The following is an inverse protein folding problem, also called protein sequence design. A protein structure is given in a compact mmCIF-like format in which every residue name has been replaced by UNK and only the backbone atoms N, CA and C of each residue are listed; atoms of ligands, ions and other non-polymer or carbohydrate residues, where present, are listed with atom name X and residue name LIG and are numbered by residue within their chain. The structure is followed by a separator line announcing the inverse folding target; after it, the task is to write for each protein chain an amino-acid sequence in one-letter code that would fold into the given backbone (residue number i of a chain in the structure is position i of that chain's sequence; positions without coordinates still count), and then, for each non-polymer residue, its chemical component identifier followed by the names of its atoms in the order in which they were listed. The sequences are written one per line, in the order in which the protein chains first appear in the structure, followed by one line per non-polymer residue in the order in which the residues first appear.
data_IF_028656840296
#
_entry.id   IF_028656840296
#
_cell.length_a   1.000
_cell.length_b   1.000
_cell.length_c   1.000
_cell.angle_alpha   90.00
_cell.angle_beta   90.00
_cell.angle_gamma   90.00
#
_symmetry.space_group_name_H-M   'P 1'
#
loop_
_entity.id
_entity.type
_entity.pdbx_description
1 polymer ?
#
# COMPACT_ATOMS: atom_id res chain seq x y z
N UNK A 1 20.81 -22.26 -32.46
CA UNK A 1 19.95 -21.53 -31.20
C UNK A 1 19.63 -22.43 -30.45
N UNK A 2 18.26 -23.21 -30.28
CA UNK A 2 17.51 -24.22 -29.36
C UNK A 2 18.59 -25.52 -28.63
N UNK A 3 19.14 -25.56 -29.40
CA UNK A 3 20.31 -26.83 -28.85
C UNK A 3 21.56 -25.98 -27.90
N UNK A 4 22.05 -24.72 -28.36
CA UNK A 4 23.03 -24.17 -27.31
C UNK A 4 22.36 -24.48 -26.24
N UNK A 5 20.88 -23.90 -26.65
CA UNK A 5 20.39 -23.47 -25.16
C UNK A 5 19.59 -24.95 -24.08
N UNK A 6 19.75 -25.53 -25.25
CA UNK A 6 19.04 -27.55 -25.05
C UNK A 6 20.61 -28.36 -23.68
N UNK A 7 21.56 -27.69 -23.85
CA UNK A 7 23.04 -28.58 -23.78
C UNK A 7 24.00 -27.33 -23.07
N UNK A 8 23.96 -26.66 -23.22
CA UNK A 8 24.41 -25.69 -22.09
C UNK A 8 23.84 -24.85 -20.98
N UNK A 9 23.67 -24.96 -19.91
CA UNK A 9 22.88 -24.23 -18.68
C UNK A 9 23.00 -22.92 -18.99
N UNK A 10 21.96 -21.81 -19.24
CA UNK A 10 21.90 -20.75 -19.12
C UNK A 10 23.30 -19.83 -18.59
N UNK A 11 24.25 -19.49 -19.05
CA UNK A 11 25.25 -19.33 -18.58
C UNK A 11 25.29 -17.55 -19.24
N UNK A 12 25.74 -16.83 -18.54
CA UNK A 12 26.01 -15.15 -19.45
C UNK A 12 26.95 -15.35 -20.44
N UNK A 13 27.80 -16.33 -20.38
CA UNK A 13 28.47 -16.29 -21.24
C UNK A 13 28.01 -16.52 -22.47
N UNK A 14 26.96 -17.85 -22.82
CA UNK A 14 26.82 -18.29 -24.20
C UNK A 14 25.71 -17.41 -24.33
N UNK A 15 24.73 -16.65 -23.81
CA UNK A 15 23.62 -15.51 -24.07
C UNK A 15 24.87 -14.40 -24.76
N UNK A 16 25.80 -13.92 -24.43
CA UNK A 16 26.56 -13.49 -25.17
C UNK A 16 27.13 -13.43 -26.51
N UNK A 17 27.83 -14.50 -26.65
CA UNK A 17 28.01 -15.43 -27.88
C UNK A 17 26.62 -15.40 -28.83
N UNK A 18 25.47 -15.74 -28.51
CA UNK A 18 24.30 -15.76 -28.87
C UNK A 18 23.69 -14.35 -29.65
N UNK A 19 23.86 -13.58 -28.65
CA UNK A 19 23.43 -12.12 -28.87
C UNK A 19 24.24 -11.56 -30.46
N UNK A 20 25.71 -12.05 -30.31
CA UNK A 20 26.89 -11.53 -31.24
C UNK A 20 26.54 -11.93 -32.79
N UNK A 21 26.31 -13.54 -32.25
CA UNK A 21 25.87 -14.10 -33.58
C UNK A 21 24.37 -13.88 -34.59
N UNK A 22 23.60 -13.43 -33.57
CA UNK A 22 21.83 -13.37 -33.93
C UNK A 22 22.09 -11.94 -34.81
N UNK A 23 23.17 -11.12 -33.56
CA UNK A 23 22.82 -9.43 -34.20
C UNK A 23 23.79 -9.49 -35.93
N UNK A 24 24.83 -10.41 -36.08
CA UNK A 24 25.55 -10.44 -37.47
C UNK A 24 24.72 -11.55 -38.91
N UNK A 25 23.80 -12.14 -38.15
CA UNK A 25 22.87 -12.51 -39.75
C UNK A 25 21.77 -11.88 -39.98
N UNK A 26 22.23 -11.19 -41.24
CA UNK A 26 21.25 -10.38 -42.13
C UNK A 26 21.31 -9.06 -42.27
N UNK A 27 21.42 -8.84 -44.01
CA UNK A 27 21.78 -7.43 -44.39
C UNK A 27 20.58 -6.93 -44.29
N UNK A 28 19.94 -5.58 -43.83
CA UNK A 28 19.07 -4.42 -43.37
C UNK A 28 17.38 -4.87 -44.11
N UNK A 29 16.75 -5.92 -42.99
CA UNK A 29 15.58 -6.11 -43.31
C UNK A 29 14.63 -6.04 -42.30
N UNK A 30 13.46 -5.55 -42.55
CA UNK A 30 12.62 -5.15 -41.39
C UNK A 30 12.91 -6.77 -40.18
N UNK A 31 12.58 -8.26 -40.58
CA UNK A 31 12.69 -8.99 -40.10
C UNK A 31 13.96 -8.85 -38.39
N UNK A 32 15.15 -8.25 -39.58
CA UNK A 32 16.02 -8.45 -38.32
C UNK A 32 15.58 -7.09 -36.74
N UNK A 33 14.57 -6.26 -37.11
CA UNK A 33 14.26 -5.34 -35.71
C UNK A 33 13.20 -6.14 -35.16
N UNK A 34 12.28 -6.82 -35.23
CA UNK A 34 11.66 -7.66 -35.02
C UNK A 34 11.74 -8.85 -34.35
N UNK A 35 13.24 -9.54 -34.68
CA UNK A 35 14.22 -10.98 -34.01
C UNK A 35 14.98 -9.68 -32.85
N UNK A 36 15.81 -8.29 -33.08
CA UNK A 36 16.26 -7.17 -32.16
C UNK A 36 14.86 -7.32 -31.09
N UNK A 37 14.02 -7.08 -31.49
CA UNK A 37 13.16 -6.74 -30.41
C UNK A 37 12.70 -7.63 -29.36
N UNK A 38 12.50 -8.89 -29.83
CA UNK A 38 12.57 -10.40 -29.11
C UNK A 38 13.53 -10.65 -28.32
N UNK A 39 14.67 -10.43 -28.65
CA UNK A 39 15.79 -10.26 -27.49
C UNK A 39 16.07 -9.87 -26.41
N UNK A 40 15.77 -8.33 -27.34
CA UNK A 40 15.61 -7.10 -26.27
C UNK A 40 14.33 -7.24 -25.02
N UNK A 41 13.06 -7.88 -25.67
CA UNK A 41 12.53 -8.25 -24.92
C UNK A 41 12.56 -9.55 -23.72
N UNK A 42 13.02 -10.60 -24.34
CA UNK A 42 13.20 -11.93 -23.17
C UNK A 42 14.36 -10.93 -22.25
N UNK A 43 15.27 -10.21 -22.57
CA UNK A 43 16.14 -9.84 -21.60
C UNK A 43 15.99 -8.82 -20.55
N UNK A 44 14.83 -7.73 -21.13
CA UNK A 44 13.67 -6.74 -20.13
C UNK A 44 12.64 -7.79 -19.48
N UNK A 45 12.55 -8.79 -19.74
CA UNK A 45 11.45 -9.38 -19.22
C UNK A 45 12.06 -10.20 -17.87
N UNK A 46 13.40 -10.82 -18.31
CA UNK A 46 14.30 -11.31 -17.26
C UNK A 46 15.15 -10.45 -16.17
N UNK A 47 15.30 -9.30 -16.51
CA UNK A 47 15.52 -7.79 -15.37
C UNK A 47 14.35 -7.75 -15.26
N UNK A 48 12.98 -7.77 -15.50
CA UNK A 48 11.91 -7.50 -15.03
C UNK A 48 11.61 -8.79 -13.83
N UNK A 49 11.79 -9.68 -13.73
CA UNK A 49 11.12 -10.71 -13.41
C UNK A 49 11.95 -10.87 -11.67
N UNK A 50 13.95 -10.53 -11.72
CA UNK A 50 14.61 -10.34 -11.02
C UNK A 50 14.20 -9.00 -10.20
N UNK A 51 13.76 -7.76 -10.51
CA UNK A 51 13.64 -6.82 -9.87
C UNK A 51 12.32 -6.57 -9.06
N UNK A 52 11.30 -7.51 -9.63
CA UNK A 52 10.44 -7.75 -9.31
C UNK A 52 9.44 -7.75 -7.65
N UNK A 53 10.52 -8.64 -6.72
CA UNK A 53 10.79 -8.21 -5.29
C UNK A 53 11.06 -7.21 -4.53
N UNK A 54 12.03 -6.37 -5.33
CA UNK A 54 12.82 -5.41 -4.82
C UNK A 54 11.84 -4.38 -5.22
N UNK A 55 10.82 -4.17 -6.49
CA UNK A 55 10.11 -3.04 -6.99
C UNK A 55 9.03 -3.37 -5.55
N UNK A 56 8.50 -4.57 -5.54
CA UNK A 56 7.36 -5.17 -4.35
C UNK A 56 7.95 -4.10 -3.04
N UNK A 57 8.99 -4.40 -2.28
CA UNK A 57 9.33 -3.76 -1.20
C UNK A 57 9.44 -2.84 -1.54
N UNK A 58 9.86 -1.85 -2.28
CA UNK A 58 9.85 -0.27 -2.49
C UNK A 58 8.29 0.48 -2.63
N UNK A 59 7.56 -0.70 -2.62
CA UNK A 59 5.64 -0.40 -3.07
C UNK A 59 5.23 -0.21 -1.88
N UNK A 60 5.50 -1.30 -0.91
CA UNK A 60 5.27 -1.60 0.33
C UNK A 60 5.84 -0.25 1.41
N UNK A 61 5.25 0.37 1.94
CA UNK A 61 5.96 1.56 2.74
C UNK A 61 4.98 1.52 3.98
N UNK A 62 5.46 2.31 5.33
CA UNK A 62 4.93 2.88 6.17
C UNK A 62 4.05 4.08 5.99
N UNK A 63 3.14 4.33 6.50
CA UNK A 63 2.33 5.49 6.45
C UNK A 63 1.66 5.65 7.85
N UNK A 64 1.78 6.55 8.51
CA UNK A 64 1.67 7.35 9.85
C UNK A 64 0.27 7.66 9.70
N UNK A 65 -0.70 6.61 10.83
CA UNK A 65 -2.11 7.06 10.62
C UNK A 65 -1.78 8.55 11.73
N UNK A 66 -2.54 9.41 11.18
CA UNK A 66 -3.09 10.61 11.87
C UNK A 66 -4.55 10.34 12.82
N UNK A 67 -4.19 11.21 13.47
CA UNK A 67 -5.09 11.68 15.04
C UNK A 67 -5.28 12.65 15.06
N UNK A 68 -6.15 13.01 15.42
CA UNK A 68 -6.99 14.40 15.50
C UNK A 68 -6.60 14.59 17.18
N UNK A 69 -5.66 16.35 17.34
CA UNK A 69 -5.78 16.69 18.22
C UNK A 69 -6.64 17.97 18.27
N UNK A 70 -6.56 19.14 19.94
CA UNK A 70 -6.71 20.00 20.00
C UNK A 70 -5.85 20.49 20.47
N UNK A 71 -5.62 21.80 20.49
CA UNK A 71 -5.05 23.02 21.06
C UNK A 71 -5.76 23.46 22.43
N UNK A 72 -5.42 23.11 23.61
CA UNK A 72 -5.66 23.99 24.87
C UNK A 72 -5.95 25.78 24.65
N UNK A 73 -6.32 26.30 25.53
CA UNK A 73 -6.09 27.88 26.38
C UNK A 73 -4.16 28.07 26.84
N UNK A 74 -3.56 26.98 27.01
CA UNK A 74 -2.38 26.85 27.31
C UNK A 74 -1.03 27.13 26.34
N UNK A 75 -2.00 26.12 25.26
CA UNK A 75 -0.96 25.82 23.77
C UNK A 75 -0.44 24.40 24.24
N UNK A 76 -1.16 23.45 25.26
CA UNK A 76 -0.86 22.35 24.96
C UNK A 76 -1.90 21.32 23.82
N UNK A 77 -1.39 20.17 23.21
CA UNK A 77 -1.82 19.30 22.86
C UNK A 77 -2.29 18.59 23.65
N UNK A 78 -3.93 18.31 23.29
CA UNK A 78 -4.50 17.44 23.90
C UNK A 78 -5.59 16.40 22.87
N UNK A 79 -5.10 15.14 23.03
CA UNK A 79 -6.02 14.13 21.85
C UNK A 79 -7.21 14.08 22.38
N UNK A 80 -8.26 14.24 20.89
CA UNK A 80 -9.45 14.21 20.44
C UNK A 80 -10.53 13.21 21.66
N UNK A 81 -9.49 12.33 21.81
CA UNK A 81 -10.43 11.15 22.81
C UNK A 81 -10.62 11.08 24.09
N UNK A 82 -9.74 12.50 25.02
CA UNK A 82 -10.00 13.02 25.94
C UNK A 82 -10.90 14.43 26.53
N UNK A 83 -11.42 14.48 24.90
CA UNK A 83 -12.49 15.20 25.01
C UNK A 83 -13.91 14.96 25.64
N UNK A 84 -14.83 15.58 26.54
CA UNK A 84 -15.49 15.16 27.48
C UNK A 84 -16.85 15.98 27.27
N UNK A 85 -18.24 16.13 27.23
CA UNK A 85 -19.24 16.81 26.79
C UNK A 85 -19.18 16.89 28.74
N UNK A 86 -19.58 18.49 28.01
CA UNK A 86 -19.93 19.75 29.79
C UNK A 86 -21.76 19.43 29.67
N UNK A 87 -22.19 18.80 30.66
CA UNK A 87 -23.77 18.68 31.18
C UNK A 87 -23.84 19.92 32.00
N UNK A 88 -23.28 20.07 32.75
CA UNK A 88 -23.42 21.19 33.77
C UNK A 88 -22.57 21.95 34.12
N UNK A 89 -22.82 22.99 34.37
CA UNK A 89 -21.62 24.14 34.75
C UNK A 89 -22.17 25.32 36.00
N UNK A 90 -21.47 24.51 37.17
CA UNK A 90 -21.73 25.30 38.09
C UNK A 90 -20.71 26.50 38.18
N UNK A 91 -21.49 27.73 38.54
CA UNK A 91 -20.88 29.46 38.26
C UNK A 91 -19.87 29.31 39.71
N UNK A 92 -21.23 29.27 40.77
CA UNK A 92 -20.76 29.83 41.93
C UNK A 92 -20.10 28.34 43.00
N UNK A 93 -19.49 27.43 42.60
CA UNK A 93 -19.47 26.05 43.19
C UNK A 93 -17.86 26.21 44.51
N UNK A 94 -17.61 27.40 44.39
CA UNK A 94 -16.51 27.84 45.90
C UNK A 94 -17.68 27.88 46.63
N UNK A 95 -18.73 27.78 46.75
CA UNK A 95 -19.87 27.73 48.07
C UNK A 95 -19.55 26.20 48.34
N UNK A 96 -19.25 25.25 47.56
CA UNK A 96 -18.62 23.65 47.57
C UNK A 96 -17.68 23.56 48.23
N UNK A 97 -17.85 22.86 49.64
CA UNK A 97 -16.15 22.81 50.60
C UNK A 97 -15.20 21.83 49.50
N UNK A 98 -15.61 20.77 49.17
CA UNK A 98 -14.51 20.71 48.05
C UNK A 98 -14.21 20.81 46.91
N UNK A 99 -14.58 21.88 46.32
CA UNK A 99 -14.32 22.81 45.39
C UNK A 99 -13.93 24.15 45.16
N UNK A 100 -12.76 24.61 45.48
CA UNK A 100 -11.92 25.73 45.49
C UNK A 100 -12.43 26.61 44.28
N UNK A 101 -12.41 26.08 43.21
CA UNK A 101 -12.16 26.90 42.22
C UNK A 101 -13.99 26.79 41.18
N UNK A 102 -13.96 27.94 40.76
CA UNK A 102 -15.33 28.32 39.88
C UNK A 102 -14.71 28.78 38.18
N UNK A 103 -15.60 28.32 38.06
CA UNK A 103 -16.91 27.46 37.48
C UNK A 103 -16.37 26.01 37.87
N UNK A 104 -17.37 24.93 38.07
CA UNK A 104 -17.03 23.74 38.34
C UNK A 104 -17.57 22.94 37.22
N UNK A 105 -17.26 22.03 36.36
CA UNK A 105 -17.45 21.88 34.98
C UNK A 105 -18.06 20.69 35.39
N UNK A 106 -18.92 19.72 35.18
CA UNK A 106 -19.53 18.76 35.08
C UNK A 106 -20.01 18.16 33.84
N UNK A 107 -18.65 16.84 33.49
CA UNK A 107 -18.61 16.62 32.14
C UNK A 107 -19.33 14.96 32.34
N UNK A 108 -19.97 14.43 31.08
CA UNK A 108 -20.76 13.47 30.63
C UNK A 108 -20.23 12.06 31.57
N UNK A 109 -18.65 11.74 31.79
CA UNK A 109 -18.30 10.78 32.48
C UNK A 109 -18.25 10.55 33.93
N UNK A 110 -18.88 11.78 34.44
CA UNK A 110 -19.07 11.64 35.73
C UNK A 110 -20.65 11.55 36.57
N UNK A 111 -20.65 10.47 36.47
CA UNK A 111 -21.75 9.83 37.02
C UNK A 111 -21.99 10.43 38.65
N UNK A 112 -21.27 10.24 38.88
CA UNK A 112 -21.73 10.90 40.64
C UNK A 112 -21.84 12.32 40.90
N UNK A 113 -20.73 12.83 40.18
CA UNK A 113 -21.32 14.80 40.09
C UNK A 113 -22.68 14.65 39.32
N UNK A 114 -23.01 14.37 37.89
CA UNK A 114 -23.97 14.86 37.03
C UNK A 114 -25.16 14.14 38.37
N UNK A 115 -25.46 13.21 38.85
CA UNK A 115 -26.24 12.47 39.73
C UNK A 115 -26.66 13.67 41.09
N UNK A 116 -25.44 14.35 41.45
CA UNK A 116 -25.54 14.54 42.77
C UNK A 116 -26.16 16.48 42.29
N UNK A 117 -26.04 17.06 41.07
CA UNK A 117 -26.32 17.81 40.85
C UNK A 117 -28.00 18.00 39.96
N UNK A 118 -28.39 16.70 39.41
CA UNK A 118 -29.86 16.13 39.32
C UNK A 118 -30.30 16.06 40.30
N UNK A 119 -30.26 15.37 41.28
CA UNK A 119 -30.83 15.70 42.78
C UNK A 119 -31.06 16.65 43.56
N UNK A 120 -29.89 17.84 43.11
CA UNK A 120 -29.76 19.21 43.75
C UNK A 120 -30.79 20.08 42.94
N UNK A 121 -30.87 20.27 41.31
CA UNK A 121 -31.99 20.75 40.84
C UNK A 121 -33.26 19.90 40.96
N UNK A 122 -33.78 18.58 41.26
CA UNK A 122 -34.83 18.45 41.58
C UNK A 122 -35.25 18.91 42.62
N UNK A 123 -34.70 19.15 43.91
CA UNK A 123 -35.30 19.92 45.02
C UNK A 123 -36.20 21.10 44.71
N UNK A 124 -35.97 21.55 43.73
CA UNK A 124 -36.84 22.69 43.13
C UNK A 124 -37.71 23.29 42.26
N UNK A 125 -37.96 21.95 41.74
CA UNK A 125 -38.85 21.02 40.79
C UNK A 125 -40.33 22.13 40.82
N UNK A 126 -40.46 21.98 42.35
CA UNK A 126 -42.34 22.19 42.53
C UNK A 126 -42.05 23.74 42.17
N UNK A 127 -40.86 24.87 42.45
CA UNK A 127 -40.75 26.36 43.18
C UNK A 127 -40.96 26.89 41.63
N UNK A 128 -41.02 26.99 40.78
CA UNK A 128 -41.17 27.78 39.52
C UNK A 128 -39.93 28.53 38.74
N UNK A 129 -38.93 27.70 39.38
CA UNK A 129 -37.46 27.90 38.66
C UNK A 129 -37.75 27.93 37.35
N UNK A 130 -37.39 29.64 36.88
CA UNK A 130 -37.46 29.78 35.60
C UNK A 130 -36.89 29.13 34.47
N UNK A 131 -36.85 27.94 34.27
CA UNK A 131 -36.35 27.01 32.99
C UNK A 131 -36.30 28.40 31.84
N UNK A 132 -35.62 29.50 31.51
CA UNK A 132 -35.69 30.38 30.55
C UNK A 132 -35.01 29.77 29.19
N UNK A 133 -35.47 29.54 28.30
CA UNK A 133 -35.20 28.77 27.06
C UNK A 133 -33.92 30.27 26.01
N UNK A 134 -33.82 30.99 27.26
CA UNK A 134 -33.63 32.51 25.82
C UNK A 134 -31.96 32.39 26.00
N UNK A 135 -31.82 33.47 24.61
CA UNK A 135 -30.60 33.41 23.53
C UNK A 135 -29.16 33.29 24.61
N UNK A 136 -28.83 32.58 25.58
CA UNK A 136 -27.77 32.45 26.47
C UNK A 136 -26.56 31.08 25.86
N UNK A 137 -25.90 30.67 26.80
CA UNK A 137 -25.11 29.44 26.35
C UNK A 137 -25.83 28.45 27.31
N UNK A 138 -25.66 27.26 26.94
CA UNK A 138 -27.04 26.18 27.30
C UNK A 138 -28.03 25.88 26.77
N UNK A 139 -28.71 25.10 26.93
CA UNK A 139 -30.36 24.83 26.95
C UNK A 139 -31.12 25.44 27.98
N UNK A 140 -30.37 25.46 29.37
CA UNK A 140 -31.53 25.86 30.38
C UNK A 140 -30.31 26.72 31.11
N UNK A 141 -31.08 27.11 32.04
CA UNK A 141 -30.27 27.96 33.28
C UNK A 141 -30.90 27.65 34.15
N UNK A 142 -30.52 27.38 35.48
CA UNK A 142 -31.14 27.45 37.04
C UNK A 142 -30.73 28.32 37.88
N UNK A 143 -31.22 29.91 37.67
CA UNK A 143 -30.88 31.08 38.47
C UNK A 143 -31.73 30.90 40.02
N UNK A 144 -30.66 30.90 41.02
CA UNK A 144 -30.80 31.58 42.17
C UNK A 144 -32.82 31.65 42.58
N UNK A 145 -33.21 30.85 43.76
CA UNK A 145 -34.12 30.78 43.85
C UNK A 145 -33.50 31.06 45.72
N UNK A 146 -34.14 32.22 46.13
CA UNK A 146 -33.97 32.51 47.92
C UNK A 146 -34.29 31.59 48.89
N UNK A 147 -33.45 30.37 48.32
CA UNK A 147 -34.05 29.27 49.49
C UNK A 147 -32.10 28.60 50.27
N UNK A 148 -32.44 28.40 51.28
CA UNK A 148 -31.51 27.38 51.50
C UNK A 148 -31.42 26.23 50.80
N UNK A 149 -30.28 25.82 50.68
CA UNK A 149 -30.27 24.16 49.35
C UNK A 149 -29.27 23.28 50.42
N UNK A 150 -29.83 21.72 49.85
CA UNK A 150 -28.60 20.96 50.32
C UNK A 150 -27.93 20.25 48.86
N UNK A 151 -26.30 20.12 49.36
CA UNK A 151 -25.38 19.42 48.22
C UNK A 151 -25.24 18.34 48.69
N UNK A 152 -25.14 17.51 47.87
CA UNK A 152 -24.64 16.39 47.95
C UNK A 152 -23.80 15.65 46.83
N UNK A 153 -22.39 16.29 47.36
CA UNK A 153 -21.19 15.99 45.72
C UNK A 153 -21.12 14.79 46.16
N UNK A 154 -20.92 13.82 47.06
CA UNK A 154 -20.11 12.51 47.39
C UNK A 154 -21.18 11.34 46.66
N UNK A 155 -22.68 11.80 46.83
CA UNK A 155 -23.70 10.59 46.84
C UNK A 155 -23.30 9.76 48.34
N UNK A 156 -22.50 10.05 49.57
CA UNK A 156 -22.04 9.21 50.48
C UNK A 156 -23.36 9.76 51.58
N UNK A 157 -24.01 10.93 51.52
CA UNK A 157 -25.11 11.28 52.57
C UNK A 157 -24.37 12.56 53.01
N UNK A 158 -23.15 13.00 52.97
CA UNK A 158 -22.52 14.14 53.06
C UNK A 158 -23.25 15.61 52.44
N UNK A 159 -24.44 15.86 52.86
CA UNK A 159 -25.20 17.00 52.56
C UNK A 159 -24.37 17.94 53.09
N UNK A 160 -23.70 18.79 52.26
CA UNK A 160 -23.71 20.33 52.43
C UNK A 160 -24.58 21.39 52.82
N UNK A 161 -24.84 22.07 53.85
CA UNK A 161 -25.52 23.31 54.14
C UNK A 161 -25.58 24.34 53.05
N UNK A 162 -26.40 24.50 52.16
CA UNK A 162 -25.66 26.04 51.68
C UNK A 162 -26.59 27.09 51.51
N UNK A 163 -26.31 28.09 52.24
CA UNK A 163 -27.49 29.47 52.45
C UNK A 163 -27.81 30.07 51.17
N UNK A 164 -28.74 31.00 51.60
CA UNK A 164 -29.44 31.55 50.45
C UNK A 164 -28.11 31.97 49.44
N UNK A 165 -28.44 32.80 48.42
CA UNK A 165 -29.34 31.95 47.43
C UNK A 165 -29.00 30.76 46.71
N UNK A 166 -29.50 29.84 46.08
CA UNK A 166 -29.19 28.98 44.95
C UNK A 166 -27.96 28.75 44.56
N UNK A 167 -27.77 27.67 44.02
CA UNK A 167 -26.59 27.51 42.74
C UNK A 167 -26.80 28.19 41.64
N UNK A 168 -25.87 28.37 40.97
CA UNK A 168 -26.19 29.13 39.72
C UNK A 168 -25.88 27.95 38.89
N UNK A 169 -26.83 27.35 38.18
CA UNK A 169 -26.34 26.31 37.25
C UNK A 169 -26.58 26.46 35.83
N UNK A 170 -25.45 26.22 34.93
CA UNK A 170 -25.85 26.11 33.53
C UNK A 170 -26.21 24.83 32.96
N UNK A 171 -27.09 24.46 31.89
CA UNK A 171 -27.11 23.19 31.54
C UNK A 171 -27.15 22.91 30.33
N UNK A 172 -26.28 21.78 29.70
CA UNK A 172 -25.69 22.11 28.50
C UNK A 172 -26.21 20.74 27.67
N UNK A 173 -26.82 21.06 26.26
CA UNK A 173 -27.71 19.87 25.96
C UNK A 173 -26.37 18.42 25.68
N UNK A 174 -26.95 17.26 26.30
CA UNK A 174 -26.06 16.52 26.01
C UNK A 174 -26.82 15.09 24.83
N UNK A 175 -28.07 15.48 24.64
CA UNK A 175 -29.05 14.17 24.12
C UNK A 175 -28.27 14.10 22.68
N UNK A 176 -27.08 14.60 22.26
CA UNK A 176 -26.72 14.56 20.75
C UNK A 176 -25.51 13.21 21.07
N UNK A 177 -25.78 12.64 22.01
CA UNK A 177 -24.80 11.34 22.15
C UNK A 177 -25.93 10.22 22.61
N UNK A 178 -26.71 10.70 22.57
CA UNK A 178 -28.29 9.52 22.92
C UNK A 178 -28.55 8.32 21.90
N UNK A 179 -27.87 8.58 20.29
CA UNK A 179 -28.15 8.27 19.54
C UNK A 179 -27.00 6.82 19.50
N UNK A 180 -25.65 6.89 20.35
CA UNK A 180 -24.94 6.02 20.28
C UNK A 180 -25.10 5.39 21.37
N UNK A 181 -24.82 3.79 21.27
CA UNK A 181 -24.95 3.21 22.44
C UNK A 181 -23.96 2.68 23.60
N UNK A 182 -24.07 2.98 24.60
CA UNK A 182 -23.12 3.01 25.65
C UNK A 182 -22.13 1.61 25.53
N UNK A 183 -20.98 0.95 24.77
CA UNK A 183 -20.71 -0.10 24.62
C UNK A 183 -19.60 -0.16 23.41
N UNK A 184 -19.59 0.40 22.63
CA UNK A 184 -18.40 1.04 21.52
C UNK A 184 -17.71 1.96 21.97
N UNK A 185 -16.29 1.27 22.01
CA UNK A 185 -15.28 2.55 21.88
C UNK A 185 -14.91 2.06 20.76
N UNK A 186 -14.16 3.25 20.05
CA UNK A 186 -13.90 4.52 20.48
C UNK A 186 -14.97 5.59 20.33
N UNK A 187 -15.24 6.42 22.03
CA UNK A 187 -16.54 7.31 21.91
C UNK A 187 -16.00 8.48 20.98
N UNK A 188 -16.18 8.38 20.07
CA UNK A 188 -16.70 9.78 18.62
C UNK A 188 -17.07 11.16 18.98
N UNK A 189 -17.02 11.68 20.19
CA UNK A 189 -17.52 12.99 20.34
C UNK A 189 -17.50 13.60 18.76
N UNK A 190 -18.90 13.45 18.13
CA UNK A 190 -19.17 14.65 17.07
C UNK A 190 -19.22 15.93 17.37
N UNK A 191 -18.66 16.61 16.72
CA UNK A 191 -18.95 18.37 16.96
C UNK A 191 -20.38 18.33 15.98
N UNK A 192 -21.13 19.19 16.65
CA UNK A 192 -22.37 19.76 15.90
C UNK A 192 -21.54 20.68 14.73
N UNK A 193 -22.88 20.43 13.63
CA UNK A 193 -22.57 21.40 12.38
C UNK A 193 -22.97 22.41 12.46
N UNK A 194 -21.90 23.45 12.02
CA UNK A 194 -21.99 24.87 12.37
C UNK A 194 -23.39 25.61 11.64
N UNK A 195 -24.59 24.60 11.76
CA UNK A 195 -25.69 24.98 11.38
C UNK A 195 -26.49 25.57 12.69
N UNK A 196 -26.18 24.57 13.82
CA UNK A 196 -26.67 24.35 15.50
C UNK A 196 -25.82 25.59 15.48
N UNK A 197 -26.73 26.17 16.61
CA UNK A 197 -25.99 27.15 17.68
C UNK A 197 -24.97 26.53 18.67
N UNK A 198 -23.68 27.04 18.09
CA UNK A 198 -22.20 26.56 18.92
C UNK A 198 -22.65 26.48 20.78
N UNK A 199 -23.36 27.75 21.20
CA UNK A 199 -23.05 27.90 22.21
C UNK A 199 -24.25 26.73 23.61
N UNK A 200 -24.78 26.52 22.65
CA UNK A 200 -25.68 25.10 23.37
C UNK A 200 -24.98 23.70 23.89
N UNK A 201 -23.53 24.03 23.21
CA UNK A 201 -22.75 22.96 23.62
C UNK A 201 -21.37 22.85 24.39
N UNK A 202 -21.27 22.63 25.55
CA UNK A 202 -19.63 23.20 25.82
C UNK A 202 -19.13 21.52 25.90
N UNK A 203 -17.77 21.72 26.02
CA UNK A 203 -16.87 20.39 26.54
C UNK A 203 -15.72 21.00 27.04
N UNK A 204 -15.34 19.91 27.81
CA UNK A 204 -14.02 19.94 28.75
C UNK A 204 -12.92 18.92 28.88
N UNK A 205 -11.62 19.21 28.88
CA UNK A 205 -10.77 18.15 28.92
C UNK A 205 -10.57 17.09 30.32
N UNK A 206 -10.70 17.76 30.89
CA UNK A 206 -10.55 17.23 32.67
C UNK A 206 -12.22 17.03 33.20
N UNK A 207 -12.13 16.14 34.25
CA UNK A 207 -13.14 15.68 35.11
C UNK A 207 -13.18 16.45 36.21
N UNK A 208 -14.25 17.27 36.84
CA UNK A 208 -14.42 18.47 37.71
C UNK A 208 -13.54 18.99 37.29
N UNK A 209 -13.26 19.73 36.08
CA UNK A 209 -12.02 21.08 35.93
C UNK A 209 -13.02 22.52 35.44
N UNK A 210 -12.04 23.29 35.40
CA UNK A 210 -12.62 25.14 35.30
C UNK A 210 -12.71 25.52 34.20
N UNK A 211 -11.69 24.84 32.94
CA UNK A 211 -11.97 25.13 31.61
C UNK A 211 -13.08 24.62 30.47
N UNK A 212 -13.56 25.77 29.81
CA UNK A 212 -14.59 25.43 29.27
C UNK A 212 -14.48 25.65 28.13
N UNK A 213 -14.95 25.23 26.85
CA UNK A 213 -14.39 24.84 25.12
C UNK A 213 -15.72 24.88 24.70
N UNK A 214 -16.24 25.69 23.50
CA UNK A 214 -17.19 26.02 23.21
C UNK A 214 -16.58 24.80 21.56
N UNK A 215 -17.64 24.31 21.03
CA UNK A 215 -17.32 23.99 19.46
C UNK A 215 -16.72 24.27 18.28
N UNK A 216 -17.13 26.14 18.63
CA UNK A 216 -15.94 26.90 17.50
C UNK A 216 -14.81 26.95 17.93
N UNK A 217 -14.06 26.41 19.09
CA UNK A 217 -12.85 26.89 19.29
C UNK A 217 -12.58 25.65 19.25
N UNK A 218 -12.68 24.53 19.60
CA UNK A 218 -12.53 22.99 18.91
C UNK A 218 -12.31 22.85 17.49
N UNK A 219 -13.32 23.47 16.50
CA UNK A 219 -13.27 23.13 14.86
C UNK A 219 -11.96 24.37 15.03
N UNK A 220 -11.92 25.39 15.29
CA UNK A 220 -10.73 26.57 14.70
C UNK A 220 -9.06 26.06 15.13
N UNK A 221 -9.08 25.16 16.37
CA UNK A 221 -7.92 24.63 17.06
C UNK A 221 -7.88 23.16 16.97
N UNK A 222 -8.43 22.36 16.32
CA UNK A 222 -8.68 21.20 15.85
C UNK A 222 -7.20 20.76 14.45
N UNK A 223 -6.33 19.78 14.91
CA UNK A 223 -5.48 19.97 13.96
C UNK A 223 -5.32 18.20 13.84
N UNK A 224 -4.91 17.79 12.92
CA UNK A 224 -4.21 15.98 12.44
C UNK A 224 -2.82 15.86 12.69
N UNK A 225 -2.43 15.33 13.67
CA UNK A 225 -1.28 14.90 13.76
C UNK A 225 -0.85 13.60 13.60
N UNK A 226 0.82 13.15 12.77
CA UNK A 226 1.06 12.39 13.21
C UNK A 226 1.42 11.29 13.79
N UNK A 227 0.19 9.93 14.09
CA UNK A 227 0.83 9.55 15.33
C UNK A 227 1.98 8.76 15.83
N UNK A 228 2.14 7.98 16.62
CA UNK A 228 3.50 6.85 16.44
C UNK A 228 3.07 5.91 16.27
N UNK A 229 2.00 5.33 15.82
CA UNK A 229 0.96 3.93 14.91
C UNK A 229 1.49 4.25 13.33
N UNK A 230 1.83 3.21 13.16
CA UNK A 230 2.26 3.20 11.80
C UNK A 230 1.48 1.91 10.84
N UNK A 231 1.03 2.30 9.90
CA UNK A 231 0.18 1.52 8.57
C UNK A 231 0.79 0.77 7.97
N UNK A 232 0.81 -0.53 7.44
CA UNK A 232 1.36 -1.16 6.38
C UNK A 232 0.48 -0.35 5.26
N UNK A 233 1.23 0.65 4.23
CA UNK A 233 0.66 1.44 3.11
C UNK A 233 0.84 0.53 1.87
N UNK A 234 0.20 0.53 1.08
CA UNK A 234 0.14 0.44 -0.54
C UNK A 234 0.24 1.33 -0.97
N UNK A 235 1.17 2.19 -2.03
CA UNK A 235 1.18 3.33 -3.15
C UNK A 235 0.00 2.73 -4.09
N UNK A 236 -0.66 3.47 -3.90
CA UNK A 236 -1.93 3.61 -4.67
C UNK A 236 -1.33 3.63 -6.39
N UNK A 237 -0.61 5.24 -6.41
CA UNK A 237 -0.15 5.43 -7.82
C UNK A 237 1.24 3.91 -8.27
N UNK A 238 1.82 3.51 -7.25
CA UNK A 238 2.93 2.95 -7.93
C UNK A 238 2.49 1.61 -8.46
N UNK A 239 0.82 0.74 -7.58
CA UNK A 239 0.22 0.19 -7.99
C UNK A 239 -0.36 -0.13 -9.39
N UNK A 240 -0.84 1.17 -9.82
CA UNK A 240 -1.44 1.33 -11.07
C UNK A 240 0.16 1.46 -11.67
N UNK A 241 1.19 1.73 -11.73
CA UNK A 241 1.93 2.20 -12.83
C UNK A 241 2.16 0.79 -12.94
N UNK A 242 2.69 -0.59 -11.64
CA UNK A 242 3.16 -1.81 -11.96
C UNK A 242 2.00 -2.63 -12.88
N UNK A 243 0.75 -2.89 -12.35
CA UNK A 243 -0.44 -3.26 -13.48
C UNK A 243 -0.60 -2.45 -15.23
N UNK A 244 -0.01 -1.69 -15.14
CA UNK A 244 0.16 -1.12 -16.62
C UNK A 244 1.53 -1.59 -16.89
N UNK A 245 2.66 -1.64 -16.26
CA UNK A 245 3.57 -2.67 -16.89
C UNK A 245 3.47 -3.91 -16.68
N UNK A 246 2.67 -4.51 -16.20
CA UNK A 246 2.73 -5.94 -16.39
C UNK A 246 1.60 -6.48 -17.33
N UNK A 247 0.61 -5.33 -17.61
CA UNK A 247 -0.14 -5.55 -18.69
C UNK A 247 0.41 -5.05 -19.95
N UNK A 248 1.68 -4.26 -20.27
CA UNK A 248 2.28 -4.24 -21.32
C UNK A 248 3.26 -5.54 -21.62
N UNK A 249 3.56 -6.49 -20.38
CA UNK A 249 4.59 -7.29 -20.35
C UNK A 249 4.24 -8.75 -20.47
N UNK A 250 2.45 -8.44 -20.59
CA UNK A 250 2.14 -9.84 -20.85
C UNK A 250 1.58 -9.61 -22.25
N UNK A 251 0.95 -8.47 -22.52
CA UNK A 251 0.90 -7.92 -24.62
C UNK A 251 2.03 -8.51 -25.16
N UNK A 252 3.10 -8.30 -24.63
CA UNK A 252 4.52 -8.51 -25.31
C UNK A 252 4.90 -10.25 -25.47
N UNK A 253 4.75 -11.13 -24.20
CA UNK A 253 4.68 -12.37 -24.20
C UNK A 253 4.41 -13.29 -24.71
N UNK A 254 2.30 -13.09 -24.93
CA UNK A 254 1.35 -13.63 -25.72
C UNK A 254 1.84 -13.31 -27.17
N UNK A 255 2.22 -11.64 -27.63
CA UNK A 255 2.55 -11.32 -29.19
C UNK A 255 3.60 -12.25 -28.99
N UNK A 256 4.85 -12.28 -28.67
CA UNK A 256 5.70 -13.19 -28.88
C UNK A 256 5.31 -14.86 -29.10
N UNK A 257 4.44 -15.48 -27.97
CA UNK A 257 3.90 -16.66 -28.08
C UNK A 257 2.99 -16.68 -29.48
N UNK A 258 2.02 -16.36 -29.77
CA UNK A 258 1.56 -15.94 -31.29
C UNK A 258 2.00 -15.87 -32.43
N UNK A 259 3.22 -15.31 -32.71
CA UNK A 259 4.43 -15.17 -33.50
C UNK A 259 5.08 -16.24 -33.58
N UNK A 260 5.40 -17.21 -32.37
CA UNK A 260 6.35 -18.28 -32.80
C UNK A 260 5.49 -19.25 -33.27
N UNK A 261 4.47 -19.53 -32.68
CA UNK A 261 3.00 -20.39 -32.98
C UNK A 261 2.64 -20.20 -34.63
N UNK A 262 2.67 -18.59 -35.06
CA UNK A 262 2.36 -19.16 -36.88
C UNK A 262 3.26 -18.82 -37.23
N UNK A 263 4.33 -18.29 -37.36
CA UNK A 263 5.43 -18.35 -37.73
C UNK A 263 6.46 -19.24 -37.82
N UNK A 264 6.81 -20.08 -36.92
CA UNK A 264 7.65 -21.27 -36.65
C UNK A 264 7.16 -22.58 -37.58
N UNK A 265 8.37 -22.66 -38.36
CA UNK A 265 8.01 -24.05 -39.52
C UNK A 265 8.02 -25.34 -38.48
N UNK A 266 9.05 -25.04 -37.66
CA UNK A 266 8.91 -25.99 -36.96
C UNK A 266 7.87 -26.37 -35.96
N UNK A 267 7.20 -25.69 -35.46
CA UNK A 267 5.84 -25.85 -34.79
C UNK A 267 4.25 -26.07 -35.74
N UNK A 268 4.67 -25.69 -37.25
CA UNK A 268 4.01 -25.95 -37.69
C UNK A 268 4.13 -27.98 -38.66
N UNK A 269 5.26 -28.43 -38.58
CA UNK A 269 5.21 -29.46 -38.73
C UNK A 269 4.98 -30.52 -37.81
N UNK A 270 4.45 -29.86 -36.61
CA UNK A 270 4.35 -31.00 -35.52
C UNK A 270 5.20 -31.31 -34.70
N UNK A 271 6.36 -30.75 -35.03
CA UNK A 271 7.76 -31.16 -34.47
C UNK A 271 8.10 -30.59 -32.93
N UNK A 272 8.49 -31.02 -32.67
CA UNK A 272 8.24 -30.18 -30.50
C UNK A 272 9.69 -30.39 -30.64
N UNK A 273 10.41 -28.96 -30.19
CA UNK A 273 11.67 -28.99 -29.60
C UNK A 273 11.80 -30.10 -28.12
N UNK A 274 12.44 -31.11 -28.29
CA UNK A 274 12.80 -31.76 -27.27
C UNK A 274 13.67 -32.23 -27.07
N UNK A 275 14.76 -32.19 -25.97
CA UNK A 275 16.44 -32.40 -25.76
C UNK A 275 16.46 -33.99 -26.60
N UNK A 276 15.63 -34.91 -26.38
CA UNK A 276 16.28 -35.97 -26.90
C UNK A 276 16.10 -35.97 -28.84
N UNK A 277 15.22 -35.07 -29.02
CA UNK A 277 15.28 -34.77 -30.39
C UNK A 277 16.63 -34.36 -31.07
N UNK A 278 16.87 -33.08 -30.27
CA UNK A 278 17.96 -32.41 -30.42
C UNK A 278 18.95 -33.49 -30.59
N UNK A 279 19.20 -34.61 -29.15
CA UNK A 279 20.74 -35.04 -29.43
C UNK A 279 20.87 -36.12 -30.62
N UNK A 280 19.39 -36.43 -30.98
CA UNK A 280 19.50 -37.26 -32.46
C UNK A 280 19.86 -36.51 -33.31
N UNK A 281 19.00 -35.03 -33.88
CA UNK A 281 20.02 -34.18 -34.81
C UNK A 281 21.27 -33.95 -34.74
N UNK A 282 22.17 -33.41 -33.71
CA UNK A 282 22.97 -33.59 -33.41
C UNK A 282 24.31 -34.99 -34.06
N UNK A 283 23.73 -36.14 -32.88
CA UNK A 283 24.69 -37.29 -33.37
C UNK A 283 24.54 -37.58 -35.10
N UNK A 284 23.13 -37.91 -35.32
CA UNK A 284 23.29 -37.81 -36.62
C UNK A 284 24.14 -36.75 -37.69
N UNK A 285 24.12 -35.62 -37.50
CA UNK A 285 25.07 -34.99 -38.10
C UNK A 285 26.85 -35.20 -37.93
N UNK A 286 26.92 -35.49 -36.59
CA UNK A 286 27.89 -35.42 -36.26
C UNK A 286 28.47 -37.07 -36.88
N UNK A 287 27.88 -38.21 -36.88
CA UNK A 287 27.92 -39.45 -37.99
C UNK A 287 28.23 -39.32 -39.11
N UNK A 288 27.61 -38.10 -39.75
CA UNK A 288 27.48 -37.15 -41.17
C UNK A 288 28.68 -36.91 -41.29
N UNK A 289 29.54 -36.68 -40.30
CA UNK A 289 30.72 -35.82 -40.61
C UNK A 289 31.81 -36.46 -40.32
N UNK A 290 31.99 -37.31 -39.36
CA UNK A 290 33.07 -38.69 -38.55
C UNK A 290 33.05 -39.90 -39.34
N UNK A 291 31.82 -40.21 -39.97
CA UNK A 291 31.28 -41.75 -40.26
C UNK A 291 30.67 -42.52 -39.18
N UNK A 292 31.15 -43.68 -39.55
CA UNK A 292 30.97 -44.97 -38.71
C UNK A 292 31.74 -45.09 -37.04
N UNK A 293 32.85 -44.69 -37.71
CA UNK A 293 33.68 -44.62 -36.26
C UNK A 293 33.46 -43.74 -35.14
N UNK A 294 32.87 -42.52 -35.42
CA UNK A 294 32.60 -41.76 -34.58
C UNK A 294 32.29 -42.63 -33.28
N UNK A 295 31.51 -43.88 -33.12
CA UNK A 295 30.94 -44.26 -32.03
C UNK A 295 31.79 -44.35 -31.03
N UNK A 296 33.11 -44.98 -32.02
CA UNK A 296 34.30 -45.64 -30.77
C UNK A 296 35.43 -44.63 -30.97
N UNK A 297 35.18 -43.89 -30.46
CA UNK A 297 36.17 -42.96 -30.47
C UNK A 297 36.25 -42.27 -29.22
N UNK A 298 37.16 -42.03 -28.29
CA UNK A 298 37.58 -41.13 -26.93
C UNK A 298 36.95 -39.58 -27.10
N UNK A 299 36.94 -39.42 -26.15
CA UNK A 299 35.68 -37.87 -26.23
C UNK A 299 36.72 -37.13 -26.81
N UNK A 300 38.04 -36.64 -26.07
CA UNK A 300 39.56 -36.01 -26.82
C UNK A 300 39.65 -35.88 -28.26
N UNK A 301 39.67 -36.90 -28.75
CA UNK A 301 39.80 -37.75 -30.19
C UNK A 301 38.45 -36.60 -30.97
N UNK A 302 37.45 -37.10 -30.57
CA UNK A 302 36.11 -37.02 -31.60
C UNK A 302 35.88 -35.34 -30.80
N UNK A 303 36.58 -34.50 -30.25
CA UNK A 303 36.90 -32.70 -30.14
C UNK A 303 37.59 -32.94 -30.89
N UNK A 304 38.96 -33.34 -31.23
CA UNK A 304 39.82 -32.70 -31.87
C UNK A 304 39.71 -33.32 -33.49
N UNK A 305 38.87 -34.01 -34.07
CA UNK A 305 38.24 -34.29 -35.26
C UNK A 305 37.24 -33.52 -35.78
N UNK A 306 36.31 -33.22 -34.63
CA UNK A 306 35.06 -32.18 -35.14
C UNK A 306 35.79 -31.18 -35.15
N UNK A 307 36.70 -30.07 -34.68
CA UNK A 307 37.62 -29.00 -34.84
C UNK A 307 38.20 -29.26 -36.29
N UNK A 308 38.43 -30.24 -36.49
CA UNK A 308 39.66 -30.32 -37.62
C UNK A 308 38.89 -30.03 -38.83
N UNK A 309 37.10 -31.01 -38.88
CA UNK A 309 36.55 -31.05 -40.12
C UNK A 309 36.10 -29.41 -40.37
N UNK A 310 35.97 -28.64 -39.49
CA UNK A 310 35.43 -27.49 -40.24
C UNK A 310 34.16 -27.02 -40.28
N UNK A 311 32.99 -28.51 -39.90
CA UNK A 311 31.90 -28.36 -40.47
C UNK A 311 31.09 -27.23 -39.61
N UNK A 312 30.20 -26.77 -40.46
CA UNK A 312 29.01 -25.87 -39.82
C UNK A 312 27.84 -26.37 -40.31
N UNK A 313 27.16 -26.65 -39.45
CA UNK A 313 25.74 -27.31 -39.08
C UNK A 313 24.88 -26.08 -39.70
N UNK A 314 24.00 -26.43 -40.65
CA UNK A 314 22.78 -25.48 -41.18
C UNK A 314 21.63 -26.34 -41.25
N UNK A 315 20.35 -25.57 -41.10
CA UNK A 315 19.04 -25.26 -41.54
C UNK A 315 18.97 -25.66 -42.59
N UNK A 316 18.63 -26.23 -44.05
CA UNK A 316 18.12 -25.79 -45.11
C UNK A 316 16.95 -25.46 -45.23
N UNK A 317 16.98 -24.35 -45.89
CA UNK A 317 15.40 -23.55 -46.21
C UNK A 317 14.07 -24.67 -46.65
N UNK A 318 14.53 -26.03 -47.34
CA UNK A 318 13.63 -26.91 -47.57
C UNK A 318 13.31 -27.88 -46.72
N UNK A 319 14.05 -28.64 -45.75
CA UNK A 319 14.20 -29.45 -44.82
C UNK A 319 14.02 -29.03 -43.37
N UNK A 320 13.82 -30.26 -42.85
CA UNK A 320 13.81 -29.75 -41.08
C UNK A 320 14.94 -30.79 -40.32
N UNK A 321 15.62 -30.54 -41.13
CA UNK A 321 16.93 -31.79 -40.62
C UNK A 321 17.67 -30.67 -40.63
N UNK A 322 18.55 -31.36 -39.61
CA UNK A 322 19.93 -30.26 -39.54
C UNK A 322 20.51 -31.42 -40.47
N UNK A 323 21.49 -30.68 -41.38
CA UNK A 323 22.54 -31.26 -42.13
C UNK A 323 24.14 -30.02 -42.66
N UNK A 324 25.08 -30.85 -43.29
CA UNK A 324 25.99 -30.47 -43.49
C UNK A 324 25.83 -29.21 -44.17
N UNK A 325 26.42 -28.31 -44.50
CA UNK A 325 26.15 -26.87 -45.15
C UNK A 325 27.33 -27.71 -45.93
N UNK A 326 26.89 -27.81 -47.13
CA UNK A 326 28.29 -28.24 -47.97
C UNK A 326 28.64 -27.09 -48.81
N UNK A 327 30.30 -26.67 -48.86
CA UNK A 327 31.05 -25.80 -49.23
C UNK A 327 30.78 -25.59 -50.47
N UNK A 328 30.22 -26.13 -51.18
CA UNK A 328 29.75 -25.38 -52.96
C UNK A 328 28.56 -24.46 -52.59
N UNK A 329 27.84 -24.85 -51.46
CA UNK A 329 26.65 -23.74 -51.82
C UNK A 329 26.48 -22.52 -51.02
N UNK A 330 28.16 -22.37 -50.51
CA UNK A 330 28.53 -20.56 -49.90
C UNK A 330 29.36 -20.29 -50.90
N UNK A 331 29.77 -21.06 -52.25
CA UNK A 331 30.49 -20.10 -52.90
C UNK A 331 29.60 -18.93 -54.40
N UNK A 332 28.10 -19.46 -54.17
CA UNK A 332 27.04 -18.31 -54.77
C UNK A 332 27.49 -16.64 -53.74
N UNK A 333 27.94 -16.80 -52.68
CA UNK A 333 27.95 -15.58 -52.07
C UNK A 333 29.63 -15.07 -51.83
N UNK A 334 29.78 -14.78 -52.82
CA UNK A 334 31.65 -14.51 -52.64
C UNK A 334 31.41 -12.75 -52.50
N UNK A 335 31.81 -12.56 -50.96
CA UNK A 335 32.06 -11.26 -51.01
C UNK A 335 33.33 -11.98 -50.04
N UNK A 336 34.43 -11.76 -50.38
CA UNK A 336 35.79 -12.73 -50.44
C UNK A 336 36.89 -11.51 -49.51
N UNK A 337 36.61 -11.17 -48.01
CA UNK A 337 37.02 -10.29 -47.35
C UNK A 337 36.62 -10.39 -45.81
N UNK A 338 36.06 -11.01 -45.21
CA UNK A 338 35.69 -11.17 -43.81
C UNK A 338 36.31 -12.92 -43.23
N UNK A 339 37.59 -13.55 -43.57
CA UNK A 339 37.47 -15.38 -43.32
C UNK A 339 38.99 -14.52 -42.35
N UNK A 340 39.31 -13.61 -41.85
CA UNK A 340 40.43 -12.92 -41.04
C UNK A 340 39.70 -12.54 -39.39
N UNK A 341 38.36 -12.55 -39.12
CA UNK A 341 37.91 -11.96 -37.60
C UNK A 341 36.87 -13.31 -37.03
N UNK A 342 37.14 -14.25 -37.88
CA UNK A 342 36.40 -15.76 -37.10
C UNK A 342 37.61 -16.40 -36.70
N UNK A 343 38.97 -16.55 -36.58
CA UNK A 343 39.76 -17.44 -35.88
C UNK A 343 39.79 -17.52 -34.41
N UNK A 344 38.53 -16.72 -33.46
CA UNK A 344 38.60 -16.66 -32.07
C UNK A 344 37.38 -16.66 -31.39
N UNK A 345 36.14 -17.97 -31.90
CA UNK A 345 35.81 -18.57 -30.83
C UNK A 345 35.48 -19.91 -31.16
N UNK A 346 36.66 -20.09 -30.16
CA UNK A 346 36.47 -21.81 -30.14
C UNK A 346 34.55 -22.26 -29.65
N UNK A 347 34.42 -23.63 -30.31
CA UNK A 347 33.41 -24.29 -29.80
C UNK A 347 34.27 -25.19 -29.56
#
# INVERSE_FOLDING_TARGET
MYAAVAFETTTLGTLGVLGKEVLNFGKGTWRRFFRWLAMLSMLLSTAYALSFPTLMAAMTGYITTYEPYVEDYEHNLIEWSKIKEVVYVVHDSTRLVDYDRSPLVVTSDDEVLMKAVDAYISQFKDDGVQYHADDGPGIGNFFVANETSEFDASGDGQSVKLPAPSLNITEYDSNFLQNHSPGEEPYDVELPSSEVRADRFAFAFERAGNTLYNSTYLREKGSCKPSEEYQWGFSYIFLFMVSIFNFIWTCIMVGMWLDTRRASRMYKSGRRPGLIRSIMDYSAAVREELGVEAESLEEDELRKRVRESGGALVVPKTELRVRRADNSELQESKGSWKKSLTSGSSF
#
